data_IF_414527674406
#
_entry.id   IF_414527674406
#
_cell.length_a   1.000
_cell.length_b   1.000
_cell.length_c   1.000
_cell.angle_alpha   90.00
_cell.angle_beta   90.00
_cell.angle_gamma   90.00
#
_symmetry.space_group_name_H-M   'P 1'
#
loop_
_entity.id
_entity.type
_entity.pdbx_description
1 polymer ?
#
# COMPACT_ATOMS: atom_id res chain seq x y z
N UNK A 1 20.42 -14.09 6.39
CA UNK A 1 19.44 -13.59 6.00
C UNK A 1 19.47 -13.41 4.56
N UNK A 2 18.08 -13.45 4.05
CA UNK A 2 17.66 -13.71 2.84
C UNK A 2 17.90 -12.12 2.54
N UNK A 3 18.63 -11.71 0.86
CA UNK A 3 19.36 -10.56 0.39
C UNK A 3 17.73 -9.94 -0.23
N UNK A 4 17.43 -8.85 -0.26
CA UNK A 4 16.10 -8.48 -0.68
C UNK A 4 16.25 -8.45 -2.04
N UNK A 5 15.14 -9.50 -2.83
CA UNK A 5 15.11 -9.30 -4.08
C UNK A 5 14.89 -7.55 -5.02
N UNK A 6 16.00 -6.81 -5.37
CA UNK A 6 15.66 -6.29 -6.14
C UNK A 6 14.43 -6.44 -7.17
N UNK A 7 13.56 -5.56 -7.38
CA UNK A 7 13.31 -5.60 -8.59
C UNK A 7 12.60 -4.38 -9.52
N UNK A 8 12.97 -4.40 -10.79
CA UNK A 8 12.19 -3.37 -11.28
C UNK A 8 11.15 -2.95 -11.45
N UNK A 9 10.26 -1.86 -10.60
CA UNK A 9 8.85 -1.70 -10.81
C UNK A 9 8.50 -1.64 -12.11
N UNK A 10 9.60 -1.20 -13.38
CA UNK A 10 8.50 -0.93 -14.28
C UNK A 10 8.04 -2.08 -15.23
N UNK A 11 9.40 -3.27 -15.03
CA UNK A 11 9.26 -4.55 -15.58
C UNK A 11 8.28 -5.27 -14.91
N UNK A 12 8.11 -5.12 -12.87
CA UNK A 12 7.23 -6.02 -12.34
C UNK A 12 5.69 -5.78 -12.67
N UNK A 13 5.31 -4.53 -12.66
CA UNK A 13 4.15 -3.70 -13.31
C UNK A 13 3.59 -4.28 -14.67
N UNK A 14 4.57 -4.54 -15.47
CA UNK A 14 4.00 -4.99 -17.02
C UNK A 14 4.51 -6.46 -16.93
N UNK A 15 5.18 -7.16 -16.21
CA UNK A 15 4.50 -8.57 -16.24
C UNK A 15 3.16 -9.04 -15.42
N UNK A 16 3.33 -8.37 -13.80
CA UNK A 16 1.39 -8.45 -13.70
C UNK A 16 0.34 -8.24 -14.33
N UNK A 17 1.04 -7.28 -15.25
CA UNK A 17 -0.42 -6.85 -16.18
C UNK A 17 -0.48 -8.01 -17.47
N UNK A 18 0.36 -8.46 -17.67
CA UNK A 18 0.98 -10.01 -18.58
C UNK A 18 -0.52 -10.96 -18.19
N UNK A 19 -0.26 -11.10 -16.95
CA UNK A 19 -0.62 -12.32 -15.95
C UNK A 19 -1.83 -11.76 -15.52
N UNK A 20 -2.35 -10.67 -15.56
CA UNK A 20 -3.90 -9.77 -14.84
C UNK A 20 -4.72 -10.23 -16.33
N UNK A 21 -6.16 -10.88 -16.18
CA UNK A 21 -6.84 -11.12 -17.77
C UNK A 21 -6.97 -9.98 -17.80
N UNK A 22 -6.91 -9.53 -19.30
CA UNK A 22 -7.50 -8.47 -19.95
C UNK A 22 -8.32 -7.08 -19.70
N UNK A 23 -9.63 -7.95 -19.38
CA UNK A 23 -10.85 -7.32 -19.02
C UNK A 23 -11.45 -7.24 -17.38
N UNK A 24 -10.00 -7.67 -16.74
CA UNK A 24 -9.95 -7.43 -15.11
C UNK A 24 -8.99 -6.01 -14.68
N UNK A 25 -8.11 -5.36 -15.83
CA UNK A 25 -6.78 -4.81 -15.70
C UNK A 25 -7.38 -3.49 -15.16
N UNK A 26 -8.34 -2.87 -15.79
CA UNK A 26 -9.25 -1.49 -15.36
C UNK A 26 -9.39 -1.78 -13.82
N UNK A 27 -9.94 -3.25 -13.25
CA UNK A 27 -10.25 -3.06 -11.78
C UNK A 27 -9.23 -3.20 -11.08
N UNK A 28 -7.59 -2.92 -11.39
CA UNK A 28 -6.47 -3.23 -10.26
C UNK A 28 -5.84 -2.11 -10.10
N UNK A 29 -5.95 -1.44 -9.15
CA UNK A 29 -4.69 -0.45 -8.71
C UNK A 29 -3.61 -1.26 -7.87
N UNK A 30 -2.49 -0.84 -8.18
CA UNK A 30 -1.13 -1.39 -7.77
C UNK A 30 -0.94 -0.30 -6.27
N UNK A 31 -0.72 -0.76 -5.05
CA UNK A 31 -0.29 -0.05 -4.09
C UNK A 31 0.93 -0.13 -3.56
N UNK A 32 1.74 0.46 -2.53
CA UNK A 32 2.55 0.36 -1.57
C UNK A 32 4.28 0.27 -2.29
N UNK A 33 4.59 -0.56 -1.94
CA UNK A 33 5.95 -0.43 -2.37
C UNK A 33 6.43 0.11 -3.85
N UNK A 34 6.18 -1.08 -4.70
CA UNK A 34 6.24 -1.23 -6.28
C UNK A 34 5.53 0.09 -6.54
N UNK A 35 4.71 0.66 -6.11
CA UNK A 35 4.04 2.63 -6.72
C UNK A 35 4.59 3.25 -6.41
N UNK A 36 5.31 3.48 -5.24
CA UNK A 36 6.37 4.19 -4.42
C UNK A 36 7.63 4.03 -5.89
N UNK A 37 8.19 3.17 -5.98
CA UNK A 37 9.21 2.48 -6.49
C UNK A 37 8.96 3.56 -8.25
N UNK A 38 7.82 2.88 -8.82
CA UNK A 38 7.51 3.41 -9.76
C UNK A 38 7.74 4.66 -9.97
N UNK A 39 7.10 5.22 -9.03
CA UNK A 39 6.78 6.95 -8.89
C UNK A 39 8.24 8.14 -9.04
N UNK A 40 8.98 7.20 -8.12
CA UNK A 40 10.26 8.00 -7.81
C UNK A 40 11.06 7.23 -8.49
N UNK A 41 11.26 6.13 -9.39
CA UNK A 41 12.75 5.74 -10.78
C UNK A 41 13.58 6.64 -10.96
N UNK A 42 13.29 7.72 -11.35
CA UNK A 42 13.92 8.94 -11.57
C UNK A 42 15.22 9.58 -11.00
N UNK A 43 14.83 8.99 -9.36
CA UNK A 43 15.96 10.09 -8.34
C UNK A 43 16.50 9.00 -7.65
N UNK A 44 15.98 7.70 -7.94
CA UNK A 44 16.62 6.42 -7.01
C UNK A 44 17.98 6.18 -7.83
N UNK A 45 17.98 6.37 -8.93
CA UNK A 45 18.84 5.78 -9.70
C UNK A 45 18.90 4.74 -10.77
N UNK A 46 17.67 4.00 -9.98
CA UNK A 46 17.72 2.68 -10.20
C UNK A 46 15.82 2.29 -9.68
N UNK A 47 15.49 1.59 -11.29
CA UNK A 47 13.90 1.34 -10.84
C UNK A 47 13.23 0.42 -9.67
N UNK A 48 14.68 -0.11 -8.84
CA UNK A 48 14.54 -1.07 -8.04
C UNK A 48 13.77 -1.28 -6.38
N UNK A 49 13.06 -1.73 -6.44
CA UNK A 49 12.50 -2.17 -4.69
C UNK A 49 13.50 -3.40 -4.33
N UNK A 50 13.20 -2.79 -2.82
CA UNK A 50 13.35 -4.15 -1.84
C UNK A 50 12.12 -5.37 -1.29
N UNK A 51 11.67 -5.44 -2.08
CA UNK A 51 10.32 -6.02 -1.68
C UNK A 51 10.03 -7.41 -2.75
N UNK A 52 9.06 -7.65 -2.39
CA UNK A 52 8.39 -9.15 -2.50
C UNK A 52 7.14 -9.35 -2.63
N UNK A 53 6.28 -7.99 -1.77
CA UNK A 53 4.71 -8.22 -2.01
C UNK A 53 4.34 -7.10 -2.87
N UNK A 54 3.47 -7.59 -3.86
CA UNK A 54 2.91 -7.15 -4.28
C UNK A 54 1.49 -6.52 -4.29
N UNK A 55 0.69 -5.61 -3.71
CA UNK A 55 -0.90 -5.16 -3.26
C UNK A 55 -1.51 -5.12 -4.53
N UNK A 56 -2.23 -5.49 -4.76
CA UNK A 56 -3.45 -5.47 -5.81
C UNK A 56 -5.11 -4.98 -4.96
N UNK A 57 -4.68 -3.85 -4.89
CA UNK A 57 -5.81 -3.32 -4.82
C UNK A 57 -7.42 -3.22 -6.09
N UNK A 58 -8.53 -4.57 -5.80
CA UNK A 58 -9.40 -4.22 -6.36
C UNK A 58 -10.45 -3.04 -6.56
N UNK A 59 -10.73 -2.52 -6.99
CA UNK A 59 -11.80 -1.38 -7.11
C UNK A 59 -12.41 -1.29 -8.84
N UNK A 60 -13.99 -0.31 -8.44
CA UNK A 60 -14.36 0.05 -7.36
C UNK A 60 -15.11 -1.01 -6.36
N UNK A 61 -15.64 -0.66 -4.61
CA UNK A 61 -15.89 -1.11 -3.93
C UNK A 61 -17.54 -2.44 -4.19
N UNK A 62 -17.35 -2.28 -4.74
CA UNK A 62 -19.01 -2.94 -5.14
C UNK A 62 -18.72 -4.07 -6.10
N UNK A 63 -17.76 -4.07 -7.09
CA UNK A 63 -16.91 -5.07 -7.87
C UNK A 63 -16.31 -6.16 -7.14
N UNK A 64 -15.78 -6.09 -5.87
CA UNK A 64 -14.31 -6.41 -5.81
C UNK A 64 -14.49 -8.13 -5.49
N UNK A 65 -15.65 -7.98 -4.82
CA UNK A 65 -15.96 -9.58 -4.51
C UNK A 65 -15.62 -10.52 -6.08
N UNK A 66 -16.60 -10.57 -6.76
CA UNK A 66 -16.73 -10.81 -8.00
C UNK A 66 -15.70 -10.56 -8.48
N UNK A 67 -14.91 -9.38 -8.78
CA UNK A 67 -13.31 -9.24 -9.11
C UNK A 67 -12.29 -10.42 -8.54
N UNK A 68 -12.26 -10.59 -7.41
CA UNK A 68 -11.46 -11.44 -6.48
C UNK A 68 -11.67 -12.96 -7.15
N UNK A 69 -12.94 -12.95 -7.17
CA UNK A 69 -13.35 -14.66 -7.69
C UNK A 69 -12.69 -14.93 -9.01
N UNK A 70 -13.28 -13.78 -10.10
CA UNK A 70 -11.97 -14.50 -10.71
C UNK A 70 -11.33 -14.11 -11.08
N UNK A 71 -10.53 -13.21 -10.64
CA UNK A 71 -8.79 -13.08 -10.76
C UNK A 71 -8.12 -14.29 -10.30
N UNK A 72 -8.67 -14.40 -9.07
CA UNK A 72 -8.00 -15.38 -7.77
C UNK A 72 -8.28 -16.97 -8.96
N UNK A 73 -9.48 -17.03 -9.38
CA UNK A 73 -9.41 -18.42 -9.91
C UNK A 73 -8.69 -18.03 -11.84
N UNK A 74 -8.30 -17.26 -11.94
CA UNK A 74 -7.82 -17.51 -13.59
C UNK A 74 -6.58 -17.62 -13.08
N UNK A 75 -5.93 -16.99 -12.24
CA UNK A 75 -4.53 -16.99 -11.81
C UNK A 75 -4.39 -18.16 -11.42
N UNK A 76 -4.88 -18.79 -10.72
CA UNK A 76 -4.88 -20.40 -10.03
C UNK A 76 -5.30 -21.55 -11.37
N UNK A 77 -5.54 -21.21 -12.14
CA UNK A 77 -6.19 -21.68 -13.42
C UNK A 77 -4.64 -21.94 -13.95
N UNK A 78 -3.83 -20.91 -14.49
CA UNK A 78 -2.64 -20.23 -15.33
C UNK A 78 -1.58 -20.88 -14.43
N UNK A 79 -1.53 -21.64 -13.35
CA UNK A 79 -0.60 -22.05 -12.35
C UNK A 79 0.05 -21.42 -11.29
N UNK A 80 -0.47 -20.33 -11.09
CA UNK A 80 -0.31 -19.77 -9.71
C UNK A 80 -0.19 -20.36 -8.63
N UNK A 81 0.48 -20.75 -7.68
CA UNK A 81 0.39 -20.67 -6.38
C UNK A 81 0.43 -20.48 -5.49
N UNK A 82 -0.58 -20.63 -4.64
CA UNK A 82 -1.11 -19.62 -3.28
C UNK A 82 0.06 -19.97 -2.14
N UNK A 83 -0.12 -19.19 -1.61
CA UNK A 83 1.07 -18.75 -0.26
C UNK A 83 0.63 -18.76 1.15
N UNK A 84 1.71 -19.65 2.04
CA UNK A 84 0.75 -19.28 3.16
C UNK A 84 2.02 -19.05 4.28
N UNK A 85 2.28 -17.43 4.40
CA UNK A 85 2.98 -17.45 5.36
C UNK A 85 2.37 -17.66 6.84
N UNK A 86 1.56 -18.02 7.16
CA UNK A 86 1.00 -17.85 8.85
C UNK A 86 0.68 -19.88 8.53
N UNK A 87 0.91 -20.33 7.85
CA UNK A 87 0.49 -21.61 7.53
C UNK A 87 -0.98 -22.37 7.46
N UNK A 88 -1.67 -21.64 7.46
CA UNK A 88 -2.86 -21.18 7.23
C UNK A 88 -3.34 -21.68 5.92
N UNK A 89 -4.06 -22.34 5.17
CA UNK A 89 -5.15 -22.46 4.46
C UNK A 89 -6.05 -21.98 4.22
N UNK A 90 -6.99 -22.63 2.81
CA UNK A 90 -8.35 -22.18 2.53
C UNK A 90 -8.83 -22.23 3.24
N UNK A 91 -9.82 -21.79 3.77
CA UNK A 91 -10.81 -21.66 4.74
C UNK A 91 -12.08 -22.28 4.30
N UNK A 92 -12.95 -23.33 4.97
CA UNK A 92 -14.55 -23.63 4.53
C UNK A 92 -15.71 -22.41 5.13
N UNK A 93 -16.84 -22.53 4.31
CA UNK A 93 -18.40 -22.31 4.82
C UNK A 93 -17.87 -21.75 6.30
N UNK A 94 -17.57 -22.81 7.18
CA UNK A 94 -17.77 -22.94 8.09
C UNK A 94 -16.49 -22.11 9.09
N UNK A 95 -15.46 -21.90 8.43
CA UNK A 95 -14.61 -20.83 8.76
C UNK A 95 -15.04 -19.13 9.09
N UNK A 96 -14.86 -18.51 10.63
CA UNK A 96 -15.16 -17.43 10.16
C UNK A 96 -14.23 -15.89 9.62
N UNK A 97 -15.18 -14.82 9.05
CA UNK A 97 -14.63 -14.11 8.20
C UNK A 97 -13.26 -13.06 8.71
N UNK A 98 -13.39 -13.25 10.13
CA UNK A 98 -11.62 -12.73 10.11
C UNK A 98 -10.58 -13.86 10.17
N UNK A 99 -11.02 -15.12 10.25
CA UNK A 99 -10.16 -16.08 10.25
C UNK A 99 -9.59 -16.51 9.05
N UNK A 100 -10.10 -16.36 7.83
CA UNK A 100 -9.85 -16.40 6.36
C UNK A 100 -8.09 -15.47 6.08
N UNK A 101 -7.32 -16.34 5.72
CA UNK A 101 -6.78 -15.89 5.13
C UNK A 101 -6.69 -14.96 3.93
N UNK A 102 -5.57 -14.17 3.36
CA UNK A 102 -5.74 -13.41 2.63
C UNK A 102 -5.17 -14.18 1.28
N UNK A 103 -5.72 -14.10 -0.12
CA UNK A 103 -5.34 -14.31 -0.62
C UNK A 103 -3.99 -14.06 -1.58
N UNK A 104 -2.75 -14.42 -1.26
CA UNK A 104 -1.64 -14.37 -2.05
C UNK A 104 -1.26 -15.23 -3.17
N UNK A 105 -0.46 -15.01 -4.20
CA UNK A 105 -0.42 -16.29 -5.31
C UNK A 105 1.12 -15.56 -5.62
N UNK A 106 2.19 -16.76 -5.91
CA UNK A 106 3.36 -16.62 -6.72
C UNK A 106 2.89 -16.72 -8.29
N UNK A 107 3.64 -16.50 -9.15
CA UNK A 107 3.41 -16.13 -10.61
C UNK A 107 4.31 -18.15 -10.71
N UNK A 108 3.91 -18.98 -11.81
CA UNK A 108 4.68 -19.60 -11.95
C UNK A 108 5.62 -19.43 -12.68
N UNK A 109 6.67 -20.24 -12.38
CA UNK A 109 8.22 -19.76 -12.92
C UNK A 109 9.27 -18.91 -12.09
N UNK A 110 8.53 -18.10 -11.06
CA UNK A 110 9.01 -17.45 -10.38
C UNK A 110 8.78 -17.93 -8.93
N UNK A 111 8.49 -19.06 -7.99
CA UNK A 111 8.37 -19.10 -6.70
C UNK A 111 8.99 -18.37 -5.81
N UNK A 112 9.87 -18.15 -5.91
CA UNK A 112 10.89 -17.15 -4.77
C UNK A 112 11.25 -15.66 -5.00
N UNK A 113 10.66 -15.29 -5.91
CA UNK A 113 10.87 -14.01 -6.61
C UNK A 113 9.94 -13.09 -5.62
N UNK A 114 8.90 -13.31 -6.17
CA UNK A 114 7.55 -12.07 -5.60
C UNK A 114 6.12 -12.80 -5.63
N UNK A 115 5.24 -11.90 -5.06
CA UNK A 115 3.56 -12.52 -5.18
C UNK A 115 3.07 -11.31 -5.08
N UNK A 116 1.52 -11.81 -5.54
CA UNK A 116 0.43 -10.67 -5.38
C UNK A 116 -0.33 -11.33 -4.04
N UNK A 117 -0.52 -9.77 -3.58
CA UNK A 117 -1.68 -10.17 -2.47
C UNK A 117 -2.81 -9.34 -3.06
N UNK A 118 -4.11 -9.71 -3.05
CA UNK A 118 -5.64 -8.76 -3.37
C UNK A 118 -5.67 -8.65 -2.15
N UNK A 119 -6.36 -7.03 -1.90
CA UNK A 119 -6.68 -6.23 -1.53
C UNK A 119 -8.17 -5.80 -2.08
N UNK A 120 -8.93 -5.33 -1.28
CA UNK A 120 -10.49 -4.61 -1.77
C UNK A 120 -9.98 -3.13 -1.21
N UNK A 121 -11.29 -2.21 -2.20
CA UNK A 121 -11.41 -1.44 -2.19
C UNK A 121 -12.57 -0.89 -0.91
N UNK A 122 -12.51 -0.26 0.52
CA UNK A 122 -13.76 -0.39 1.29
C UNK A 122 -14.58 0.15 0.76
N UNK A 123 -16.03 -0.73 1.38
CA UNK A 123 -17.41 -0.51 1.40
C UNK A 123 -17.66 0.92 1.61
N UNK A 124 -18.53 1.60 1.48
CA UNK A 124 -18.77 2.93 1.70
C UNK A 124 -19.31 3.16 3.04
N UNK A 125 -18.99 3.83 3.35
CA UNK A 125 -18.68 4.05 5.33
C UNK A 125 -18.20 3.06 6.05
N UNK A 126 -17.11 2.48 5.66
CA UNK A 126 -16.47 1.84 6.50
C UNK A 126 -15.55 2.78 7.75
N UNK A 127 -16.26 2.21 9.16
CA UNK A 127 -15.73 3.17 10.00
C UNK A 127 -14.72 2.37 10.79
N UNK A 128 -14.67 0.82 10.72
CA UNK A 128 -13.54 0.00 11.61
C UNK A 128 -12.31 0.17 10.71
N UNK A 129 -11.07 0.40 11.27
CA UNK A 129 -9.97 -0.01 10.55
C UNK A 129 -9.83 -1.07 9.32
N UNK A 130 -9.93 -2.14 9.66
CA UNK A 130 -9.95 -3.47 9.48
C UNK A 130 -11.68 -3.90 8.57
N UNK A 131 -11.62 -4.72 7.64
CA UNK A 131 -12.72 -5.29 6.79
C UNK A 131 -12.48 -6.29 6.38
N UNK A 132 -12.60 -7.64 6.71
CA UNK A 132 -12.68 -8.75 5.67
C UNK A 132 -14.02 -8.87 4.91
N UNK A 133 -14.06 -9.24 3.66
CA UNK A 133 -14.91 -10.02 3.08
C UNK A 133 -14.79 -11.42 2.04
N UNK A 134 -15.32 -12.17 2.50
CA UNK A 134 -15.20 -13.66 2.18
C UNK A 134 -15.63 -13.53 0.74
N UNK A 135 -14.20 -14.45 -0.14
CA UNK A 135 -14.73 -15.09 -1.28
C UNK A 135 -14.17 -16.17 -1.49
N UNK A 136 -14.91 -17.07 -2.60
CA UNK A 136 -14.28 -18.38 -3.04
C UNK A 136 -13.73 -18.58 -4.45
N UNK A 137 -12.93 -19.48 -4.16
CA UNK A 137 -12.14 -19.93 -5.48
C UNK A 137 -12.07 -21.43 -5.52
N UNK A 138 -11.31 -22.22 -6.36
CA UNK A 138 -11.31 -23.49 -6.59
C UNK A 138 -10.53 -24.24 -5.60
N UNK A 139 -9.99 -23.60 -4.43
CA UNK A 139 -9.07 -24.31 -3.85
C UNK A 139 -9.78 -23.96 -1.98
N UNK A 140 -10.76 -23.24 -1.82
CA UNK A 140 -11.45 -22.67 -0.76
C UNK A 140 -11.97 -21.38 -0.80
N UNK A 141 -12.32 -21.27 0.96
CA UNK A 141 -12.59 -19.62 0.79
C UNK A 141 -11.85 -18.59 1.43
N UNK A 142 -11.16 -17.71 0.53
CA UNK A 142 -10.39 -16.71 1.24
C UNK A 142 -11.04 -15.49 1.93
N UNK A 143 -10.18 -14.26 2.88
CA UNK A 143 -10.72 -13.10 3.16
C UNK A 143 -9.99 -12.15 2.18
N UNK A 144 -10.67 -11.53 1.88
CA UNK A 144 -10.53 -9.79 1.17
C UNK A 144 -10.56 -8.97 2.27
N UNK A 145 -9.42 -8.70 2.30
CA UNK A 145 -9.27 -7.24 3.41
C UNK A 145 -8.98 -6.14 3.06
N UNK A 146 -10.28 -4.98 3.66
CA UNK A 146 -9.49 -4.14 3.69
C UNK A 146 -9.59 -2.67 4.48
N UNK A 147 -8.82 -1.52 4.54
CA UNK A 147 -8.77 -0.88 5.31
C UNK A 147 -9.11 0.58 4.70
N UNK A 148 -9.68 1.72 6.08
CA UNK A 148 -10.84 2.53 5.67
C UNK A 148 -10.61 3.56 5.14
N UNK A 149 -9.64 3.56 4.78
CA UNK A 149 -8.45 4.48 3.94
C UNK A 149 -8.19 4.11 2.32
N UNK A 150 -8.58 3.18 2.08
CA UNK A 150 -7.78 2.84 0.86
C UNK A 150 -8.31 3.77 -0.23
N UNK A 151 -9.35 3.54 -0.35
CA UNK A 151 -10.07 5.09 -1.27
C UNK A 151 -9.04 6.00 -1.11
N UNK A 152 -8.82 6.95 -0.22
CA UNK A 152 -7.85 7.64 -0.28
C UNK A 152 -6.35 7.59 -1.03
N UNK A 153 -6.08 5.95 -0.90
CA UNK A 153 -4.95 6.04 -1.52
C UNK A 153 -4.99 5.54 -2.68
N UNK A 154 -6.27 5.00 -3.61
CA UNK A 154 -6.20 5.00 -5.03
C UNK A 154 -6.47 6.27 -5.50
N UNK A 155 -6.89 7.36 -4.90
CA UNK A 155 -7.47 8.63 -4.95
C UNK A 155 -7.03 9.04 -6.64
N UNK A 156 -7.07 9.09 -7.41
CA UNK A 156 -6.45 9.58 -8.79
C UNK A 156 -5.26 8.74 -9.56
N UNK A 157 -5.78 7.60 -8.94
CA UNK A 157 -4.84 6.49 -9.61
C UNK A 157 -4.56 6.93 -11.13
N UNK A 158 -3.30 6.52 -11.26
CA UNK A 158 -2.44 7.13 -13.04
C UNK A 158 -2.19 5.58 -13.50
N UNK A 159 -2.61 5.75 -14.65
CA UNK A 159 -2.41 4.90 -15.99
C UNK A 159 -1.00 4.33 -15.81
N UNK A 160 -0.68 2.86 -16.02
CA UNK A 160 0.75 2.74 -16.01
C UNK A 160 1.31 2.71 -17.71
N UNK A 161 -0.08 2.73 -18.83
CA UNK A 161 0.36 2.56 -20.18
C UNK A 161 0.15 1.04 -19.94
N UNK A 162 -0.09 -0.11 -19.29
CA UNK A 162 -0.13 -1.39 -19.17
C UNK A 162 -1.63 -2.20 -19.01
N UNK A 163 -2.56 -1.41 -19.41
CA UNK A 163 -4.08 -1.46 -18.49
C UNK A 163 -4.18 -1.11 -17.18
N UNK A 164 -2.92 -1.27 -16.35
CA UNK A 164 -3.30 -1.14 -15.02
C UNK A 164 -3.19 0.27 -14.58
N UNK A 165 -3.71 0.97 -12.81
CA UNK A 165 -3.65 1.65 -12.45
C UNK A 165 -2.40 1.42 -11.07
N UNK A 166 -2.03 2.55 -10.97
CA UNK A 166 -1.18 2.71 -9.79
C UNK A 166 -1.07 3.95 -8.90
N UNK A 167 -1.27 3.56 -7.65
CA UNK A 167 -1.47 4.93 -6.53
C UNK A 167 -0.48 6.13 -6.57
N UNK A 168 -0.68 6.99 -6.34
CA UNK A 168 0.06 8.23 -6.50
C UNK A 168 0.92 8.57 -4.92
N UNK A 169 2.33 8.45 -5.01
CA UNK A 169 2.76 8.71 -3.46
C UNK A 169 2.04 9.76 -2.45
N UNK A 170 1.19 10.96 -2.67
CA UNK A 170 0.75 11.37 -1.90
C UNK A 170 -0.56 11.10 -1.36
N UNK A 171 -1.21 10.21 -2.25
CA UNK A 171 -2.52 10.22 -2.12
C UNK A 171 -2.04 8.76 -1.09
N UNK A 172 -1.34 8.01 -1.15
CA UNK A 172 -1.10 6.77 -0.37
C UNK A 172 0.14 7.57 1.29
N UNK A 173 0.35 8.27 1.50
CA UNK A 173 0.91 8.99 2.03
C UNK A 173 -0.32 9.80 2.96
N UNK A 174 -1.32 10.28 2.64
CA UNK A 174 -2.34 10.58 3.20
C UNK A 174 -3.33 9.63 4.20
N UNK A 175 -3.62 8.88 3.26
CA UNK A 175 -4.28 7.83 3.65
C UNK A 175 -3.48 6.85 4.93
N UNK A 176 -2.32 6.64 4.89
CA UNK A 176 -1.26 6.04 6.01
C UNK A 176 -1.64 7.43 7.11
N UNK A 177 -1.71 8.18 6.87
CA UNK A 177 -1.53 9.30 7.78
C UNK A 177 -3.33 9.50 8.72
N UNK A 178 -4.03 9.29 7.60
CA UNK A 178 -5.34 9.37 8.53
C UNK A 178 -5.89 7.95 9.10
N UNK A 179 -5.28 7.15 8.79
CA UNK A 179 -5.48 5.49 9.14
C UNK A 179 -4.70 5.43 10.78
N UNK A 180 -3.50 6.00 10.60
CA UNK A 180 -2.79 6.50 12.11
C UNK A 180 -3.35 7.79 13.13
N UNK A 181 -4.37 8.40 12.78
CA UNK A 181 -4.88 9.66 13.60
C UNK A 181 -5.19 8.83 14.93
N UNK A 182 -5.45 7.59 15.23
CA UNK A 182 -5.58 6.57 16.58
C UNK A 182 -4.45 5.80 16.05
N UNK A 183 -3.25 5.82 16.56
CA UNK A 183 -2.02 4.98 16.61
C UNK A 183 -2.08 3.49 16.49
N UNK A 184 -1.95 2.82 15.49
CA UNK A 184 -2.10 0.84 15.66
C UNK A 184 -0.77 0.86 16.51
N UNK A 185 -0.96 0.21 17.69
CA UNK A 185 -0.21 -0.20 18.59
C UNK A 185 0.06 -1.79 18.39
N UNK A 186 -0.50 -2.20 17.35
CA UNK A 186 -0.33 -4.07 17.26
C UNK A 186 1.38 -3.71 17.15
N UNK A 187 2.20 -4.97 17.76
CA UNK A 187 3.38 -5.04 17.22
C UNK A 187 3.71 -5.64 15.73
N UNK A 188 4.74 -5.47 14.90
CA UNK A 188 4.82 -5.91 13.67
C UNK A 188 5.57 -7.47 14.28
N UNK A 189 5.67 -8.60 14.01
CA UNK A 189 6.19 -9.65 14.28
C UNK A 189 7.42 -9.87 13.20
N UNK A 190 8.73 -10.18 13.72
CA UNK A 190 9.64 -10.15 12.96
C UNK A 190 10.36 -9.34 12.58
N UNK A 191 10.01 -8.00 13.04
CA UNK A 191 11.10 -7.06 13.09
C UNK A 191 11.80 -6.41 14.54
N UNK A 192 13.16 -6.44 14.32
CA UNK A 192 14.02 -5.29 15.81
C UNK A 192 12.95 -5.05 16.43
N UNK A 193 12.92 -5.23 18.34
CA UNK A 193 12.27 -4.24 18.58
C UNK A 193 10.65 -4.49 18.63
N UNK A 194 9.99 -5.86 17.60
CA UNK A 194 8.65 -5.67 17.45
C UNK A 194 7.56 -4.17 17.12
N UNK A 195 7.94 -3.34 16.40
CA UNK A 195 7.42 -1.73 16.73
C UNK A 195 6.30 -2.30 16.17
N UNK A 196 5.75 -0.62 16.99
CA UNK A 196 3.89 -0.40 16.49
C UNK A 196 4.06 -0.83 14.85
N UNK A 197 2.63 -1.08 14.29
CA UNK A 197 2.50 -0.94 13.35
C UNK A 197 2.40 0.81 12.72
N UNK A 198 1.57 1.52 13.69
CA UNK A 198 1.72 2.64 12.98
C UNK A 198 3.12 2.97 12.80
N UNK A 199 4.32 2.79 13.11
CA UNK A 199 5.33 3.73 12.76
C UNK A 199 5.77 3.33 11.42
N UNK A 200 5.40 2.00 10.71
CA UNK A 200 5.88 1.18 9.34
C UNK A 200 4.95 2.38 8.17
N UNK A 201 4.10 2.78 8.93
CA UNK A 201 3.08 2.81 7.49
C UNK A 201 2.84 4.94 7.88
N UNK A 202 3.16 5.25 8.85
CA UNK A 202 3.04 6.73 8.99
C UNK A 202 5.39 7.18 8.80
N UNK A 203 5.64 6.40 9.18
CA UNK A 203 6.87 6.11 8.47
C UNK A 203 7.38 5.88 6.96
N UNK A 204 6.66 5.16 6.07
CA UNK A 204 6.63 5.38 4.99
C UNK A 204 6.05 7.10 4.40
N UNK A 205 4.81 7.12 4.89
CA UNK A 205 4.14 8.41 4.73
C UNK A 205 5.61 9.86 4.65
N UNK A 206 6.63 9.66 5.96
CA UNK A 206 7.60 10.40 5.75
C UNK A 206 8.43 10.04 4.59
N UNK A 207 8.63 8.94 4.30
CA UNK A 207 9.90 8.40 3.19
C UNK A 207 9.42 8.77 1.76
N UNK A 208 7.92 8.94 1.60
CA UNK A 208 7.30 9.27 0.31
C UNK A 208 7.39 11.00 0.24
N UNK A 209 7.15 11.55 1.62
CA UNK A 209 7.81 12.72 1.41
C UNK A 209 9.08 13.35 1.18
N UNK A 210 10.02 12.89 1.33
CA UNK A 210 11.25 13.07 1.41
C UNK A 210 11.40 12.72 -0.32
N UNK A 211 11.32 11.79 -0.74
CA UNK A 211 11.44 11.38 -2.17
C UNK A 211 10.63 12.44 -2.82
N UNK A 212 9.44 12.82 -2.48
CA UNK A 212 9.16 13.64 -3.78
C UNK A 212 9.78 15.05 -3.58
N UNK A 213 10.42 15.54 -2.36
CA UNK A 213 11.14 16.91 -2.52
C UNK A 213 12.77 16.70 -3.11
N UNK A 214 12.88 15.53 -2.95
CA UNK A 214 14.26 15.29 -3.78
C UNK A 214 13.76 15.06 -5.13
N UNK A 215 12.48 15.24 -5.75
CA UNK A 215 12.21 15.01 -6.65
C UNK A 215 12.39 16.22 -7.67
N UNK A 216 11.57 17.06 -6.98
CA UNK A 216 11.07 18.31 -7.24
C UNK A 216 10.78 19.64 -5.94
N UNK A 217 10.94 20.28 -6.84
CA UNK A 217 10.84 21.83 -5.64
C UNK A 217 9.61 22.16 -5.48
N UNK A 218 8.57 21.67 -6.21
CA UNK A 218 7.35 21.75 -6.33
C UNK A 218 6.25 21.06 -5.48
N UNK A 219 7.14 19.54 -4.84
CA UNK A 219 6.64 19.22 -4.39
C UNK A 219 5.11 19.16 -3.19
N UNK A 220 5.29 20.05 -2.70
CA UNK A 220 4.69 20.74 -1.36
C UNK A 220 3.43 21.24 -2.13
N UNK A 221 3.48 22.05 -3.15
CA UNK A 221 2.49 22.67 -4.12
C UNK A 221 1.47 21.75 -4.81
N UNK A 222 2.51 20.70 -5.19
CA UNK A 222 1.57 19.50 -5.78
C UNK A 222 0.53 18.41 -4.61
N UNK A 223 1.74 18.43 -3.57
CA UNK A 223 0.72 17.66 -2.38
C UNK A 223 -0.70 18.16 -1.70
N UNK A 224 -0.27 19.45 -1.44
CA UNK A 224 -1.23 20.41 -1.28
C UNK A 224 -2.52 20.25 -2.12
N UNK A 225 -2.26 20.58 -3.33
CA UNK A 225 -3.35 20.54 -4.46
C UNK A 225 -4.02 19.16 -4.05
N UNK A 226 -3.33 18.13 -4.42
CA UNK A 226 -3.73 16.53 -4.66
C UNK A 226 -4.40 16.58 -2.77
N UNK A 227 -4.19 16.68 -1.70
CA UNK A 227 -4.92 16.24 -0.92
C UNK A 227 -5.98 17.08 -0.61
N UNK A 228 -5.92 18.52 -1.35
CA UNK A 228 -7.31 19.29 -0.73
C UNK A 228 -7.91 18.71 -1.59
N UNK A 229 -7.64 18.32 -2.91
CA UNK A 229 -8.88 18.19 -4.16
C UNK A 229 -9.54 16.33 -3.46
N UNK A 230 -8.43 15.56 -2.98
CA UNK A 230 -9.06 14.17 -2.70
C UNK A 230 -9.80 14.10 -1.42
N UNK A 231 -9.66 15.27 -0.14
CA UNK A 231 -10.16 15.13 1.13
C UNK A 231 -12.03 15.60 0.25
N UNK A 232 -11.66 16.80 -0.35
CA UNK A 232 -12.92 17.41 -0.87
C UNK A 232 -13.94 16.67 -1.80
N UNK A 233 -13.35 15.64 -2.53
CA UNK A 233 -14.17 14.95 -3.26
C UNK A 233 -14.69 13.47 -2.42
N UNK A 234 -13.91 13.25 -1.36
CA UNK A 234 -14.05 12.12 -0.60
C UNK A 234 -14.52 11.97 0.62
N UNK A 235 -14.61 13.67 1.46
CA UNK A 235 -15.04 14.15 2.53
C UNK A 235 -15.57 15.52 2.43
N UNK A 236 -16.81 15.63 1.48
CA UNK A 236 -16.77 16.84 1.81
C UNK A 236 -17.15 17.75 2.66
N UNK A 237 -18.31 16.79 3.31
CA UNK A 237 -18.41 17.51 4.78
C UNK A 237 -17.46 17.33 6.04
N UNK A 238 -16.40 16.89 5.84
CA UNK A 238 -16.02 16.80 7.02
C UNK A 238 -13.87 16.61 6.79
N UNK A 239 -13.64 17.65 5.49
CA UNK A 239 -12.76 18.03 5.31
C UNK A 239 -11.59 17.97 6.43
N UNK A 240 -12.03 19.26 7.10
CA UNK A 240 -11.65 19.72 8.55
C UNK A 240 -11.38 18.59 9.41
N UNK A 241 -11.87 17.69 9.70
CA UNK A 241 -11.96 16.41 10.65
C UNK A 241 -10.59 15.68 10.08
N UNK A 242 -10.73 15.33 8.74
CA UNK A 242 -9.54 14.45 8.01
C UNK A 242 -8.32 15.22 8.19
N UNK A 243 -8.13 16.64 8.16
CA UNK A 243 -7.16 17.11 8.28
C UNK A 243 -6.68 17.48 9.65
N UNK A 244 -7.41 17.36 10.67
CA UNK A 244 -6.66 17.47 11.81
C UNK A 244 -6.24 15.37 12.04
N UNK A 245 -7.43 14.75 11.95
CA UNK A 245 -6.77 13.06 11.61
C UNK A 245 -5.53 13.17 10.76
N UNK A 246 -5.08 13.78 9.85
CA UNK A 246 -3.92 13.21 9.26
C UNK A 246 -2.82 14.02 9.62
N UNK A 247 -2.64 15.44 10.79
CA UNK A 247 -1.95 15.58 11.29
C UNK A 247 -1.18 14.98 12.84
N UNK A 248 -2.39 14.65 13.40
CA UNK A 248 -2.23 13.56 14.05
C UNK A 248 -1.40 12.49 14.17
N UNK A 249 -1.68 11.87 13.13
CA UNK A 249 -1.25 10.50 12.79
C UNK A 249 0.40 10.84 12.20
N UNK A 250 0.62 12.03 12.04
CA UNK A 250 1.86 12.70 11.55
C UNK A 250 2.68 12.77 12.77
N UNK A 251 1.75 13.64 13.72
CA UNK A 251 2.73 13.89 15.06
C UNK A 251 2.51 12.74 16.16
N UNK A 252 2.35 11.53 15.95
CA UNK A 252 2.26 10.45 16.51
C UNK A 252 3.65 9.65 16.24
N UNK A 253 4.11 10.05 15.42
CA UNK A 253 5.15 9.13 14.86
C UNK A 253 7.06 10.18 15.15
N UNK A 254 6.89 11.05 16.02
CA UNK A 254 8.03 12.09 16.49
C UNK A 254 8.32 11.02 17.48
N UNK A 255 7.98 10.47 18.24
CA UNK A 255 8.80 9.57 19.08
C UNK A 255 9.59 8.86 18.78
N UNK A 256 9.16 7.96 17.33
CA UNK A 256 9.39 6.67 16.77
C UNK A 256 10.11 7.29 15.53
N UNK A 257 10.81 8.05 15.30
CA UNK A 257 11.32 8.27 13.79
C UNK A 257 12.68 7.41 13.77
N UNK A 258 13.46 6.81 15.04
CA UNK A 258 14.50 6.33 14.70
C UNK A 258 14.34 4.89 13.98
N UNK A 259 12.98 4.42 14.72
CA UNK A 259 12.19 2.53 14.73
C UNK A 259 11.59 3.04 12.98
N UNK A 260 11.02 4.20 13.08
CA UNK A 260 10.19 4.04 11.51
C UNK A 260 11.20 4.72 10.18
N UNK A 261 12.13 5.38 10.38
CA UNK A 261 13.47 5.68 9.58
C UNK A 261 14.28 3.63 9.15
N UNK A 262 14.91 3.06 10.49
CA UNK A 262 15.13 1.86 10.04
C UNK A 262 14.33 1.04 9.13
N UNK A 263 12.74 1.20 9.36
CA UNK A 263 11.52 -0.01 8.69
C UNK A 263 11.81 0.50 6.97
N UNK A 264 11.94 2.02 7.17
CA UNK A 264 12.04 2.57 5.76
C UNK A 264 13.06 2.39 4.83
N UNK A 265 14.32 2.48 5.55
CA UNK A 265 15.79 2.06 5.10
C UNK A 265 15.61 0.62 4.25
N UNK A 266 14.45 -0.51 5.02
CA UNK A 266 15.13 -1.67 4.68
C UNK A 266 13.70 -2.06 3.73
N UNK A 267 13.31 -1.03 3.31
CA UNK A 267 11.80 -0.78 2.25
C UNK A 267 12.28 0.21 1.33
N UNK A 268 11.53 0.94 1.04
CA UNK A 268 11.05 1.95 0.03
C UNK A 268 12.31 2.91 -0.16
N UNK A 269 13.16 3.21 0.99
CA UNK A 269 14.67 4.04 0.72
C UNK A 269 15.62 3.16 0.56
N UNK A 270 15.27 1.43 0.76
CA UNK A 270 16.70 0.57 0.75
C UNK A 270 18.13 1.39 -0.62
N UNK A 271 17.45 1.85 -1.78
CA UNK A 271 18.30 2.29 -2.92
C UNK A 271 18.67 3.54 -2.86
N UNK A 272 19.02 4.44 -1.51
CA UNK A 272 19.10 5.63 -1.25
C UNK A 272 19.94 6.17 -0.03
N UNK A 273 20.50 5.04 0.72
CA UNK A 273 20.57 5.17 2.04
C UNK A 273 20.52 6.53 2.87
N UNK A 274 19.13 6.73 2.96
CA UNK A 274 18.64 8.15 3.24
C UNK A 274 19.59 8.15 4.97
N UNK A 275 20.27 9.32 5.86
CA UNK A 275 20.23 9.56 6.92
C UNK A 275 19.15 9.64 8.10
N UNK A 276 19.34 9.35 9.03
CA UNK A 276 18.22 9.35 10.29
C UNK A 276 18.14 10.94 10.20
N UNK A 277 19.23 11.80 10.19
CA UNK A 277 19.10 13.51 10.10
C UNK A 277 18.46 13.59 8.53
N UNK A 278 17.88 13.48 7.64
CA UNK A 278 17.74 13.97 6.50
C UNK A 278 15.96 13.33 6.99
N UNK A 279 15.76 12.07 7.65
CA UNK A 279 14.34 11.63 7.89
C UNK A 279 13.77 12.67 9.08
N UNK A 280 14.64 12.68 10.02
CA UNK A 280 13.48 13.81 10.54
C UNK A 280 13.74 15.31 9.80
N UNK A 281 14.58 15.46 9.20
CA UNK A 281 14.07 16.72 8.62
C UNK A 281 12.76 17.25 7.42
N UNK A 282 12.39 15.44 6.64
CA UNK A 282 11.60 15.26 6.26
C UNK A 282 9.99 15.24 7.05
N UNK A 283 10.31 14.62 8.13
CA UNK A 283 9.04 14.88 9.17
C UNK A 283 9.02 16.30 9.94
N UNK A 284 9.72 16.71 9.55
CA UNK A 284 9.27 18.07 10.87
C UNK A 284 9.01 19.24 9.27
N UNK A 285 9.16 18.72 7.83
CA UNK A 285 8.51 20.03 6.65
C UNK A 285 7.67 19.07 6.46
N UNK A 286 7.12 17.83 6.84
CA UNK A 286 5.77 17.48 6.66
C UNK A 286 4.62 18.01 7.06
N UNK A 287 4.80 18.34 8.76
CA UNK A 287 4.15 18.71 9.84
C UNK A 287 4.44 19.93 9.11
N UNK A 288 5.41 21.18 8.82
CA UNK A 288 5.05 22.42 8.09
C UNK A 288 4.28 22.38 7.24
N UNK A 289 4.24 21.23 6.22
CA UNK A 289 3.17 21.24 5.18
C UNK A 289 1.95 20.67 5.86
N UNK A 290 2.03 20.20 6.41
CA UNK A 290 0.47 19.95 6.98
C UNK A 290 -0.73 21.00 7.21
N UNK A 291 -0.10 21.80 7.97
CA UNK A 291 -0.50 23.08 8.71
C UNK A 291 -0.83 24.22 7.75
N UNK A 292 -0.28 23.83 6.30
CA UNK A 292 -0.74 24.31 5.21
C UNK A 292 -2.01 23.63 4.49
N UNK A 293 -2.65 22.40 5.04
CA UNK A 293 -3.68 22.12 4.28
C UNK A 293 -4.90 21.96 4.63
#
# INVERSE_FOLDING_TARGET
MNRPLELDAGALLQRVAERVPPSLRAKVVVIGSIAAAWAYREISGTHAVATKDIDLLLHPAIDVVATAETLGRELLQHGWQPRYPSGIGPGTADTPDTELPALRLTPPDEADGWFVELLADPPAGQTHRKHWRRFRTGLGDFGLPSFRYMGVAVHAAEDTGFGLRVARPECMALAHLLEHADPDRTPIANLPGNPPRFTKDVGRAIALWWLAREQSALAGEHWLAQWRMTLATLYPDRTADMKAAAHLGLASATAYLREAHAIALNSVLAPLGTTPDAFRRAHASLLELMDGL
#
